data_IF_752253812341
#
_entry.id   IF_752253812341
#
_cell.length_a   1.000
_cell.length_b   1.000
_cell.length_c   1.000
_cell.angle_alpha   90.00
_cell.angle_beta   90.00
_cell.angle_gamma   90.00
#
_symmetry.space_group_name_H-M   'P 1'
#
loop_
_entity.id
_entity.type
_entity.pdbx_description
1 polymer ?
#
# COMPACT_ATOMS: atom_id res chain seq x y z
N UNK A 1 -36.55 -7.14 16.34
CA UNK A 1 -35.64 -7.43 17.22
C UNK A 1 -34.62 -7.38 15.76
N UNK A 2 -33.62 -5.89 15.53
CA UNK A 2 -33.21 -5.75 14.28
C UNK A 2 -31.80 -6.22 14.34
N UNK A 3 -31.34 -7.03 13.42
CA UNK A 3 -30.07 -7.23 13.20
C UNK A 3 -28.72 -6.19 12.94
N UNK A 4 -27.79 -6.50 13.72
CA UNK A 4 -26.00 -5.74 13.51
C UNK A 4 -25.96 -5.90 12.11
N UNK A 5 -25.99 -4.74 11.44
CA UNK A 5 -25.19 -4.28 10.79
C UNK A 5 -24.47 -3.69 10.88
N UNK A 6 -23.04 -3.98 11.32
CA UNK A 6 -22.31 -3.37 10.94
C UNK A 6 -21.45 -2.24 10.55
N UNK A 7 -20.49 -1.05 10.37
CA UNK A 7 -20.47 -0.07 9.83
C UNK A 7 -20.38 -0.39 8.54
N UNK A 8 -21.11 -0.22 7.26
CA UNK A 8 -21.41 -0.29 5.81
C UNK A 8 -20.13 0.67 5.82
N UNK A 9 -18.31 0.78 6.26
CA UNK A 9 -17.54 1.66 5.94
C UNK A 9 -17.40 1.28 3.97
N UNK A 10 -17.90 2.42 3.35
CA UNK A 10 -18.16 2.48 1.84
C UNK A 10 -16.41 1.89 1.76
N UNK A 11 -16.10 0.86 1.21
CA UNK A 11 -14.54 0.43 0.45
C UNK A 11 -13.74 2.05 -0.31
N UNK A 12 -13.47 2.66 0.40
CA UNK A 12 -12.77 3.96 -0.35
C UNK A 12 -11.58 3.02 -0.17
N UNK A 13 -11.19 3.36 -1.85
CA UNK A 13 -9.45 3.15 -1.89
C UNK A 13 -8.60 3.87 -1.20
N UNK A 14 -8.04 3.02 -0.44
CA UNK A 14 -6.79 4.26 0.36
C UNK A 14 -5.73 5.30 -0.35
N UNK A 15 -6.01 5.84 -0.29
CA UNK A 15 -5.00 7.09 -0.66
C UNK A 15 -3.87 7.56 0.02
N UNK A 16 -2.40 7.12 -0.71
CA UNK A 16 -1.19 6.96 -0.02
C UNK A 16 -0.48 8.02 -0.72
N UNK A 17 -0.03 8.87 -0.55
CA UNK A 17 0.97 10.31 -0.45
C UNK A 17 2.40 9.83 0.00
N UNK A 18 3.30 9.13 -1.11
CA UNK A 18 4.67 9.29 -1.21
C UNK A 18 5.75 10.71 -1.08
N UNK A 19 5.53 11.25 0.37
CA UNK A 19 6.76 12.15 -0.14
C UNK A 19 8.78 11.57 0.08
N UNK A 20 9.12 12.34 -1.16
CA UNK A 20 10.50 11.82 -1.63
C UNK A 20 10.52 10.14 -2.55
N UNK A 21 10.94 10.55 -3.83
CA UNK A 21 10.82 9.42 -4.52
C UNK A 21 12.46 8.57 -4.46
N UNK A 22 13.37 8.68 -3.73
CA UNK A 22 14.32 8.01 -3.68
C UNK A 22 14.10 6.85 -3.07
N UNK A 23 15.21 6.28 -3.27
CA UNK A 23 15.21 4.86 -2.51
C UNK A 23 14.48 4.17 -1.64
N UNK A 24 14.02 5.12 -0.66
CA UNK A 24 13.13 4.69 0.88
C UNK A 24 11.89 4.90 0.03
N UNK A 25 11.38 6.02 -0.82
CA UNK A 25 10.05 6.35 -1.49
C UNK A 25 9.84 5.04 -2.22
N UNK A 26 10.50 4.53 -3.10
CA UNK A 26 10.58 3.37 -4.55
C UNK A 26 9.95 1.88 -3.07
N UNK A 27 11.09 1.96 -1.87
CA UNK A 27 10.87 1.06 -1.69
C UNK A 27 10.08 0.77 -0.70
N UNK A 28 9.60 1.46 -0.16
CA UNK A 28 8.22 2.00 0.61
C UNK A 28 6.95 1.29 -0.46
N UNK A 29 6.73 2.02 -1.45
CA UNK A 29 5.53 2.14 -2.38
C UNK A 29 5.60 0.40 -3.09
N UNK A 30 6.79 -0.20 -3.01
CA UNK A 30 7.03 -1.18 -3.82
C UNK A 30 6.18 -2.16 -3.29
N UNK A 31 7.04 -2.21 -1.74
CA UNK A 31 6.21 -3.20 -0.90
C UNK A 31 4.66 -2.88 -0.08
N UNK A 32 4.52 -1.86 -0.27
CA UNK A 32 3.15 -1.35 -0.17
C UNK A 32 2.51 -2.33 -1.22
N UNK A 33 2.49 -1.70 -2.50
CA UNK A 33 1.73 -2.18 -3.77
C UNK A 33 2.01 -4.08 -3.87
N UNK A 34 2.87 -4.55 -3.50
CA UNK A 34 3.26 -6.31 -3.20
C UNK A 34 2.46 -6.33 -2.03
N UNK A 35 2.13 -6.10 -1.19
CA UNK A 35 1.27 -6.32 -0.01
C UNK A 35 -0.37 -5.91 -0.53
N UNK A 36 -0.35 -5.13 -1.28
CA UNK A 36 -2.12 -4.77 -1.44
C UNK A 36 -2.38 -5.46 -2.36
N UNK A 37 -1.13 -6.43 -3.25
CA UNK A 37 -1.89 -6.99 -4.57
C UNK A 37 -1.74 -8.87 -3.70
N UNK A 38 -1.52 -8.83 -2.29
CA UNK A 38 -1.24 -10.08 -1.76
C UNK A 38 -0.12 -10.82 -1.90
N UNK A 39 0.98 -10.44 -2.24
CA UNK A 39 2.30 -10.82 -2.19
C UNK A 39 3.14 -10.62 -1.07
N UNK A 40 4.37 -11.19 -0.61
CA UNK A 40 5.20 -10.76 0.62
C UNK A 40 5.87 -9.31 0.26
N UNK A 41 6.15 -8.67 1.21
CA UNK A 41 6.75 -7.36 1.10
C UNK A 41 8.50 -7.94 0.93
N UNK A 42 9.23 -7.81 -0.22
CA UNK A 42 11.03 -7.81 -0.65
C UNK A 42 11.85 -8.44 0.32
N UNK A 43 11.60 -7.45 1.52
CA UNK A 43 12.27 -7.43 2.83
C UNK A 43 11.58 -8.40 3.89
N UNK A 44 10.67 -9.03 3.50
CA UNK A 44 10.28 -10.23 4.88
C UNK A 44 11.57 -11.62 5.36
N UNK A 45 11.35 -11.12 6.72
CA UNK A 45 12.34 -12.21 7.15
C UNK A 45 11.88 -13.43 7.06
N UNK A 46 9.94 -13.28 7.14
CA UNK A 46 9.53 -14.51 7.37
C UNK A 46 9.49 -15.86 5.78
N UNK A 47 8.65 -17.39 5.97
CA UNK A 47 9.20 -17.50 5.16
C UNK A 47 8.42 -17.68 3.70
N UNK A 48 8.43 -17.56 2.46
CA UNK A 48 7.54 -17.85 1.36
C UNK A 48 5.76 -18.07 1.66
N UNK A 49 6.02 -18.78 2.67
CA UNK A 49 4.80 -20.07 2.73
C UNK A 49 3.81 -19.28 3.37
N UNK A 50 3.51 -17.89 4.54
CA UNK A 50 3.26 -17.50 5.34
C UNK A 50 2.16 -16.38 4.93
N UNK A 51 2.28 -15.89 3.89
CA UNK A 51 2.05 -14.50 3.80
C UNK A 51 1.30 -14.53 2.82
N UNK A 52 0.48 -15.19 2.06
CA UNK A 52 -0.21 -14.99 0.70
C UNK A 52 -1.99 -14.28 1.44
N UNK A 53 -1.74 -13.22 2.01
CA UNK A 53 -3.29 -12.47 2.26
C UNK A 53 -3.93 -12.30 0.53
N UNK A 54 -5.07 -13.50 0.83
CA UNK A 54 -5.73 -13.73 -0.69
C UNK A 54 -6.22 -12.43 -1.33
N UNK A 55 -6.73 -11.26 -0.24
CA UNK A 55 -7.26 -10.33 -0.99
C UNK A 55 -6.35 -9.06 -1.51
N UNK A 56 -7.34 -8.64 -2.60
CA UNK A 56 -6.31 -7.64 -3.50
C UNK A 56 -7.45 -5.99 -3.15
N UNK A 57 -6.31 -5.69 -2.28
CA UNK A 57 -6.89 -3.97 -1.69
C UNK A 57 -6.47 -3.45 -2.73
N UNK A 58 -7.37 -2.47 -3.37
CA UNK A 58 -6.72 -1.20 -4.61
C UNK A 58 -6.29 -0.17 -3.64
N UNK A 59 -5.51 0.02 -4.34
CA UNK A 59 -4.51 1.19 -3.72
C UNK A 59 -4.23 2.31 -4.16
N UNK A 60 -4.47 3.56 -4.24
CA UNK A 60 -3.87 4.95 -4.95
C UNK A 60 -2.98 5.57 -4.41
N UNK A 61 -1.67 5.18 -5.01
CA UNK A 61 -0.27 5.76 -4.33
C UNK A 61 0.27 7.11 -5.17
N UNK A 62 0.26 8.33 -4.68
CA UNK A 62 0.90 9.49 -4.92
C UNK A 62 2.36 9.55 -4.70
N UNK A 63 3.06 9.76 -5.61
CA UNK A 63 4.78 9.84 -5.28
C UNK A 63 4.73 11.03 -5.28
N UNK A 64 5.46 11.64 -4.64
CA UNK A 64 5.88 13.33 -4.95
C UNK A 64 7.70 13.19 -4.97
N UNK A 65 8.89 13.18 -5.21
CA UNK A 65 9.73 13.91 -5.46
C UNK A 65 10.10 15.29 -5.49
N UNK A 66 11.30 15.92 -4.88
CA UNK A 66 11.38 17.14 -4.37
C UNK A 66 12.57 17.41 -6.16
N UNK A 67 12.84 15.79 -6.39
CA UNK A 67 13.92 15.61 -7.72
C UNK A 67 13.11 15.72 -9.35
N UNK A 68 11.70 15.62 -9.01
CA UNK A 68 10.87 15.46 -9.53
C UNK A 68 10.56 17.09 -10.75
N UNK A 69 11.54 18.13 -9.93
CA UNK A 69 11.90 19.45 -10.82
C UNK A 69 11.65 20.47 -10.03
N UNK A 70 11.15 20.58 -9.02
CA UNK A 70 10.95 22.10 -7.63
C UNK A 70 12.04 22.13 -7.03
N UNK A 71 13.38 22.74 -7.88
CA UNK A 71 14.49 23.19 -7.91
C UNK A 71 14.29 24.19 -8.20
N UNK A 72 13.83 25.47 -7.64
CA UNK A 72 14.31 26.84 -7.84
C UNK A 72 15.16 27.14 -8.15
#
# INVERSE_FOLDING_TARGET
MPSNEGPNIPQAIPRVLVIGGSYAGLAATVNLVDLCNGKQPRFTAASPEEGSLKTKLPVDITIVDERDGYCE
#
